data_IF_232268636319
#
_entry.id   IF_232268636319
#
_cell.length_a   1.000
_cell.length_b   1.000
_cell.length_c   1.000
_cell.angle_alpha   90.00
_cell.angle_beta   90.00
_cell.angle_gamma   90.00
#
_symmetry.space_group_name_H-M   'P 1'
#
loop_
_entity.id
_entity.type
_entity.pdbx_description
1 polymer ?
#
# COMPACT_ATOMS: atom_id res chain seq x y z
N UNK A 1 -33.79 -16.45 15.69
CA UNK A 1 -33.08 -15.76 16.15
C UNK A 1 -32.54 -14.64 15.72
N UNK A 2 -33.41 -13.38 16.53
CA UNK A 2 -32.89 -12.14 15.95
C UNK A 2 -32.33 -11.54 17.15
N UNK A 3 -32.03 -12.51 18.44
CA UNK A 3 -31.60 -11.57 19.94
C UNK A 3 -29.99 -11.80 19.61
N UNK A 4 -29.47 -12.24 19.14
CA UNK A 4 -28.12 -12.87 19.37
C UNK A 4 -27.29 -11.54 17.93
N UNK A 5 -28.35 -11.00 16.95
CA UNK A 5 -27.83 -10.09 16.18
C UNK A 5 -27.65 -8.71 16.83
N UNK A 6 -28.63 -8.37 17.89
CA UNK A 6 -28.47 -7.02 18.75
C UNK A 6 -27.46 -6.99 19.89
N UNK A 7 -26.98 -8.01 20.29
CA UNK A 7 -25.73 -7.74 21.13
C UNK A 7 -24.21 -7.99 20.76
N UNK A 8 -24.12 -8.36 19.38
CA UNK A 8 -22.80 -8.33 18.59
C UNK A 8 -22.21 -6.62 18.13
N UNK A 9 -23.49 -5.99 17.54
CA UNK A 9 -23.05 -4.35 16.86
C UNK A 9 -21.91 -3.50 18.26
N UNK A 10 -22.48 -3.65 19.48
CA UNK A 10 -21.76 -2.75 20.14
C UNK A 10 -20.12 -3.13 19.77
N UNK A 11 -19.80 -4.27 20.36
CA UNK A 11 -18.68 -5.28 19.92
C UNK A 11 -17.91 -4.70 18.61
N UNK A 12 -18.73 -4.97 17.55
CA UNK A 12 -18.25 -4.48 16.40
C UNK A 12 -17.48 -3.23 16.37
N UNK A 13 -18.31 -1.99 16.82
CA UNK A 13 -18.46 -1.02 16.39
C UNK A 13 -17.43 -0.49 17.90
N UNK A 14 -17.23 -1.44 18.92
CA UNK A 14 -16.06 -1.01 20.03
C UNK A 14 -14.70 -1.25 18.85
N UNK A 15 -15.17 -2.16 18.70
CA UNK A 15 -13.64 -2.81 17.71
C UNK A 15 -12.84 -2.11 16.42
N UNK A 16 -14.13 -1.38 15.67
CA UNK A 16 -13.84 -0.66 14.78
C UNK A 16 -13.61 0.23 14.91
N UNK A 17 -13.89 0.91 16.25
CA UNK A 17 -13.59 2.64 16.85
C UNK A 17 -11.83 2.56 17.56
N UNK A 18 -11.68 1.16 17.80
CA UNK A 18 -10.38 0.71 18.57
C UNK A 18 -9.36 0.50 17.25
N UNK A 19 -9.84 -0.21 16.44
CA UNK A 19 -8.77 -0.25 15.45
C UNK A 19 -8.97 1.08 14.46
N UNK A 20 -9.75 2.22 14.08
CA UNK A 20 -9.69 3.46 13.84
C UNK A 20 -8.33 4.40 14.81
N UNK A 21 -9.11 4.23 16.05
CA UNK A 21 -7.65 5.16 16.72
C UNK A 21 -6.41 4.34 16.59
N UNK A 22 -6.25 3.11 16.80
CA UNK A 22 -4.95 2.67 16.54
C UNK A 22 -4.16 3.57 15.57
N UNK A 23 -4.63 3.00 14.22
CA UNK A 23 -4.58 3.77 12.70
C UNK A 23 -3.80 5.46 13.19
N UNK A 24 -4.83 6.09 12.86
CA UNK A 24 -5.17 7.79 13.70
C UNK A 24 -3.92 7.67 14.21
N UNK A 25 -3.13 7.07 15.77
CA UNK A 25 -2.35 7.40 16.35
C UNK A 25 -1.19 6.74 15.34
N UNK A 26 -1.05 5.55 15.05
CA UNK A 26 -0.51 5.60 14.36
C UNK A 26 0.35 6.80 13.00
N UNK A 27 -0.84 6.89 12.25
CA UNK A 27 -0.36 8.24 11.34
C UNK A 27 0.05 9.47 12.05
N UNK A 28 -0.44 9.86 13.55
CA UNK A 28 0.32 10.57 14.11
C UNK A 28 1.54 10.70 14.15
N UNK A 29 2.17 9.27 14.79
CA UNK A 29 3.88 9.17 15.29
C UNK A 29 4.43 9.15 13.79
N UNK A 30 3.61 8.43 13.27
CA UNK A 30 4.58 8.33 11.63
C UNK A 30 4.81 10.09 11.35
N UNK A 31 4.02 10.61 11.18
CA UNK A 31 3.94 12.53 10.87
C UNK A 31 5.15 12.63 12.01
N UNK A 32 5.11 12.97 13.44
CA UNK A 32 5.99 13.21 14.49
C UNK A 32 7.40 12.61 14.56
N UNK A 33 7.71 11.67 14.00
CA UNK A 33 8.65 10.90 13.48
C UNK A 33 9.53 11.53 12.40
N UNK A 34 9.10 11.97 11.18
CA UNK A 34 8.97 12.68 9.94
C UNK A 34 9.85 14.02 10.22
N UNK A 35 8.99 14.63 11.46
CA UNK A 35 9.60 15.95 11.54
C UNK A 35 10.68 16.02 12.45
N UNK A 36 10.92 15.18 13.71
CA UNK A 36 12.13 15.01 14.31
C UNK A 36 13.17 14.44 13.23
N UNK A 37 12.91 13.79 12.55
CA UNK A 37 14.03 13.34 11.65
C UNK A 37 14.48 14.30 10.51
N UNK A 38 13.97 15.75 10.46
CA UNK A 38 13.96 16.61 9.43
C UNK A 38 14.94 17.44 10.60
N UNK A 39 14.44 17.40 11.67
CA UNK A 39 15.02 18.65 12.67
C UNK A 39 16.21 17.50 13.25
N UNK A 40 17.23 16.93 12.77
CA UNK A 40 18.15 15.96 13.06
C UNK A 40 18.15 15.10 14.42
N UNK A 41 16.78 15.27 15.41
CA UNK A 41 16.63 14.52 16.74
C UNK A 41 16.48 13.15 16.29
N UNK A 42 17.39 12.53 15.73
CA UNK A 42 17.70 10.91 15.50
C UNK A 42 16.95 9.53 16.07
N UNK A 43 17.10 9.65 17.59
CA UNK A 43 16.96 8.99 18.82
C UNK A 43 15.47 8.96 18.80
N UNK A 44 15.05 10.58 19.45
CA UNK A 44 13.19 10.61 19.14
C UNK A 44 13.02 10.25 18.41
N UNK A 45 12.88 10.28 16.53
CA UNK A 45 12.65 10.22 16.00
C UNK A 45 12.76 8.40 15.57
N UNK A 46 13.54 7.39 16.22
CA UNK A 46 13.32 6.05 15.94
C UNK A 46 12.30 5.79 17.04
N UNK A 47 12.70 6.32 18.07
CA UNK A 47 11.69 6.17 19.28
C UNK A 47 10.16 6.06 18.92
N UNK A 48 9.53 7.08 18.28
CA UNK A 48 8.66 7.21 18.00
C UNK A 48 7.84 6.49 16.68
N UNK A 49 9.10 6.24 15.76
CA UNK A 49 9.17 5.17 14.46
C UNK A 49 8.52 4.16 15.08
N UNK A 50 9.14 3.56 16.55
CA UNK A 50 8.86 2.17 16.84
C UNK A 50 7.46 2.49 17.74
N UNK A 51 7.34 3.07 18.14
CA UNK A 51 5.63 2.86 18.68
C UNK A 51 4.86 3.32 17.56
N UNK A 52 4.83 4.28 16.41
CA UNK A 52 4.04 3.47 15.42
C UNK A 52 3.85 2.34 15.03
N UNK A 53 4.98 1.64 14.78
CA UNK A 53 4.62 0.02 14.18
C UNK A 53 3.86 -0.61 15.35
N UNK A 54 4.19 -0.51 16.41
CA UNK A 54 3.40 -1.19 17.73
C UNK A 54 1.72 -0.64 17.39
N UNK A 55 1.49 0.52 17.13
CA UNK A 55 0.49 1.08 16.64
C UNK A 55 -0.26 0.57 15.66
N UNK A 56 0.39 0.45 14.39
CA UNK A 56 -0.02 -0.71 13.14
C UNK A 56 -0.38 -1.56 13.33
N UNK A 57 0.37 -2.71 14.44
CA UNK A 57 0.66 -4.05 14.87
C UNK A 57 -0.97 -4.28 15.23
N UNK A 58 -1.19 -3.13 16.24
CA UNK A 58 -2.47 -3.23 16.53
C UNK A 58 -3.64 -3.08 15.95
N UNK A 59 -3.75 -2.02 15.30
CA UNK A 59 -4.42 -2.09 13.95
C UNK A 59 -5.35 -3.27 13.05
N UNK A 60 -3.86 -3.81 12.80
CA UNK A 60 -3.61 -4.92 12.26
C UNK A 60 -4.63 -6.17 12.95
N UNK A 61 -4.28 -6.35 14.33
CA UNK A 61 -5.03 -7.12 15.23
C UNK A 61 -6.22 -6.78 15.42
N UNK A 62 -6.84 -5.64 15.32
CA UNK A 62 -8.22 -5.20 15.16
C UNK A 62 -8.85 -5.93 14.18
N UNK A 63 -8.03 -5.19 13.00
CA UNK A 63 -8.96 -5.29 11.75
C UNK A 63 -9.26 -6.98 11.60
N UNK A 64 -7.97 -7.97 11.82
CA UNK A 64 -8.17 -9.53 11.51
C UNK A 64 -9.32 -9.75 12.27
N UNK A 65 -9.15 -8.88 13.91
CA UNK A 65 -10.10 -9.59 14.57
C UNK A 65 -11.63 -8.79 14.17
N UNK A 66 -11.80 -7.99 13.65
CA UNK A 66 -12.79 -7.39 12.74
C UNK A 66 -13.46 -8.24 11.83
N UNK A 67 -12.09 -9.04 10.92
CA UNK A 67 -12.73 -9.68 9.51
C UNK A 67 -12.88 -11.18 10.20
N UNK A 68 -12.26 -11.89 11.21
CA UNK A 68 -12.83 -13.08 11.59
C UNK A 68 -14.05 -12.83 12.50
N UNK A 69 -14.54 -11.56 12.76
CA UNK A 69 -15.96 -11.35 13.44
C UNK A 69 -16.87 -11.38 12.19
N UNK A 70 -16.54 -10.87 11.60
CA UNK A 70 -17.45 -10.94 9.93
C UNK A 70 -17.99 -12.21 9.41
N UNK A 71 -16.96 -12.90 9.65
CA UNK A 71 -16.51 -14.47 9.22
C UNK A 71 -17.17 -15.43 10.61
N UNK A 72 -17.57 -15.02 11.42
CA UNK A 72 -17.12 -15.36 13.08
C UNK A 72 -19.35 -15.74 13.25
N UNK A 73 -20.02 -15.42 12.27
CA UNK A 73 -21.41 -15.91 12.60
C UNK A 73 -21.89 -17.19 12.83
N UNK A 74 -20.91 -18.00 13.01
CA UNK A 74 -21.19 -20.05 12.49
C UNK A 74 -20.31 -20.38 13.90
N UNK A 75 -19.80 -19.63 15.06
CA UNK A 75 -19.25 -20.44 16.27
C UNK A 75 -19.14 -19.75 17.60
N UNK A 76 -19.36 -20.23 18.72
CA UNK A 76 -19.72 -19.45 20.27
C UNK A 76 -18.11 -19.07 21.31
N UNK A 77 -18.79 -18.31 21.56
CA UNK A 77 -17.88 -17.38 22.76
C UNK A 77 -16.38 -18.00 23.23
N UNK A 78 -15.19 -17.13 22.84
CA UNK A 78 -14.21 -17.45 23.74
C UNK A 78 -13.89 -15.98 24.80
N UNK A 79 -13.64 -15.70 26.29
CA UNK A 79 -13.20 -14.58 26.83
C UNK A 79 -11.88 -14.73 26.18
N UNK A 80 -11.03 -13.90 26.02
CA UNK A 80 -9.59 -14.36 25.49
C UNK A 80 -8.50 -12.98 25.75
N UNK A 81 -7.35 -13.60 26.56
CA UNK A 81 -6.64 -12.65 27.15
C UNK A 81 -5.27 -12.78 26.34
N UNK A 82 -4.34 -11.67 26.21
CA UNK A 82 -3.01 -11.66 25.43
C UNK A 82 -2.01 -12.40 25.00
N UNK A 83 -2.03 -13.78 25.98
CA UNK A 83 -1.31 -14.70 26.55
C UNK A 83 -1.68 -15.81 25.86
N UNK A 84 -3.38 -15.74 25.87
CA UNK A 84 -3.82 -16.96 24.85
C UNK A 84 -4.17 -16.65 23.70
N UNK A 85 -4.09 -15.59 23.25
CA UNK A 85 -4.21 -15.28 22.05
C UNK A 85 -2.73 -15.41 21.04
N UNK A 86 -1.50 -15.22 21.59
CA UNK A 86 -0.21 -15.25 20.87
C UNK A 86 0.06 -17.18 21.22
N UNK A 87 -0.53 -17.71 22.13
CA UNK A 87 -0.86 -19.27 22.07
C UNK A 87 -1.32 -19.54 20.85
N UNK A 88 -2.63 -19.15 20.72
CA UNK A 88 -3.81 -19.34 19.57
C UNK A 88 -3.37 -19.21 18.03
N UNK A 89 -2.52 -17.99 18.04
CA UNK A 89 -1.50 -17.93 17.10
C UNK A 89 -0.50 -18.68 16.18
N UNK A 90 0.26 -19.07 17.65
CA UNK A 90 1.46 -20.78 17.64
C UNK A 90 0.24 -21.92 17.09
N UNK A 91 -0.53 -22.03 16.76
CA UNK A 91 -1.01 -22.99 17.21
C UNK A 91 -2.32 -23.20 15.49
N UNK A 92 -2.99 -21.97 15.80
CA UNK A 92 -3.09 -21.52 14.41
C UNK A 92 -2.01 -21.58 12.90
N UNK A 93 -0.97 -21.06 13.88
CA UNK A 93 0.02 -20.35 12.30
C UNK A 93 0.90 -21.92 11.59
N UNK A 94 0.43 -23.10 12.12
CA UNK A 94 1.15 -24.20 11.71
C UNK A 94 0.66 -24.65 10.43
N UNK A 95 -0.39 -23.84 9.13
CA UNK A 95 -0.62 -24.17 8.03
C UNK A 95 -0.97 -23.18 7.03
N UNK A 96 -0.47 -21.84 7.10
CA UNK A 96 -1.19 -20.58 6.65
C UNK A 96 -0.40 -19.44 6.64
N UNK A 97 0.71 -19.09 7.01
CA UNK A 97 1.49 -17.78 6.63
C UNK A 97 2.40 -18.20 5.76
N UNK A 98 1.99 -17.91 4.80
CA UNK A 98 2.99 -17.57 3.22
C UNK A 98 4.42 -16.41 3.47
N UNK A 99 4.71 -16.94 2.70
CA UNK A 99 6.29 -16.52 2.87
C UNK A 99 6.84 -15.09 3.29
N UNK A 100 5.96 -14.14 3.05
CA UNK A 100 6.30 -12.65 3.65
C UNK A 100 5.87 -12.51 5.09
N UNK A 101 5.03 -13.31 5.28
CA UNK A 101 5.11 -12.67 7.51
C UNK A 101 6.36 -13.66 7.92
N UNK A 102 6.42 -14.55 7.26
CA UNK A 102 8.08 -15.53 7.81
C UNK A 102 9.33 -14.61 7.85
N UNK A 103 9.42 -13.96 6.41
CA UNK A 103 10.41 -12.90 6.40
C UNK A 103 10.52 -11.77 7.46
N UNK A 104 9.54 -11.56 7.88
CA UNK A 104 9.02 -10.04 8.53
C UNK A 104 9.65 -10.29 9.63
N UNK A 105 9.38 -11.48 10.34
CA UNK A 105 9.47 -12.05 11.62
C UNK A 105 10.52 -12.46 11.80
N UNK A 106 11.53 -13.32 10.50
CA UNK A 106 12.72 -13.83 10.46
C UNK A 106 13.62 -12.94 10.56
N UNK A 107 13.44 -11.77 10.26
CA UNK A 107 14.35 -10.51 9.63
C UNK A 107 15.26 -10.16 11.33
N UNK A 108 16.56 -10.83 11.24
CA UNK A 108 17.58 -10.89 12.32
C UNK A 108 17.81 -9.51 12.38
N UNK A 109 17.61 -8.38 11.26
CA UNK A 109 17.57 -7.00 11.45
C UNK A 109 16.13 -5.96 12.55
N UNK A 110 15.44 -6.83 12.25
CA UNK A 110 14.05 -6.16 13.50
C UNK A 110 14.42 -6.95 14.80
N UNK A 111 14.47 -8.41 14.69
CA UNK A 111 15.15 -9.22 15.95
C UNK A 111 15.98 -7.99 16.93
N UNK A 112 17.57 -7.55 16.00
CA UNK A 112 18.15 -6.32 16.64
C UNK A 112 18.37 -5.35 16.68
N UNK A 113 17.21 -4.61 16.38
CA UNK A 113 16.53 -3.35 16.42
C UNK A 113 15.93 -3.59 17.85
N UNK A 114 15.04 -4.29 17.70
CA UNK A 114 14.31 -4.46 19.06
C UNK A 114 14.92 -5.01 20.12
N UNK A 115 15.90 -5.65 20.08
CA UNK A 115 17.08 -6.25 21.20
C UNK A 115 18.17 -4.74 21.55
N UNK A 116 18.36 -3.99 20.64
CA UNK A 116 19.17 -2.88 20.54
C UNK A 116 18.37 -1.59 21.52
N UNK A 117 16.92 -1.67 21.20
CA UNK A 117 15.59 -0.91 22.05
C UNK A 117 16.17 -1.75 23.44
N UNK A 118 15.44 -2.39 23.57
CA UNK A 118 15.32 -2.78 25.08
C UNK A 118 16.99 -2.75 25.77
N UNK A 119 17.84 -3.00 25.59
CA UNK A 119 18.68 -2.66 25.84
C UNK A 119 19.32 -1.19 26.16
N UNK A 120 18.68 -0.12 25.42
CA UNK A 120 18.44 1.67 25.95
C UNK A 120 17.62 1.97 26.72
N UNK A 121 16.48 0.77 26.92
CA UNK A 121 15.41 0.96 27.83
C UNK A 121 15.80 1.03 29.40
N UNK A 122 17.25 -0.72 29.41
CA UNK A 122 17.40 -1.04 31.06
C UNK A 122 18.73 -0.03 31.14
N UNK A 123 18.51 0.85 31.73
CA UNK A 123 19.81 1.64 32.45
C UNK A 123 19.89 0.76 33.85
N UNK A 124 21.62 0.11 33.68
CA UNK A 124 22.18 -0.64 34.99
C UNK A 124 23.90 -0.18 34.40
N UNK A 125 24.74 0.48 35.34
CA UNK A 125 26.17 0.60 34.87
C UNK A 125 26.69 -0.94 34.74
N UNK A 126 27.41 -1.12 33.65
CA UNK A 126 28.55 -2.11 33.41
C UNK A 126 29.19 -2.17 32.24
N UNK A 127 30.74 -2.03 31.88
CA UNK A 127 31.00 -2.41 31.02
C UNK A 127 31.30 -3.71 30.45
N UNK A 128 30.14 -4.48 30.05
CA UNK A 128 29.88 -5.67 29.59
C UNK A 128 30.91 -5.80 28.15
N UNK A 129 32.31 -5.92 28.92
CA UNK A 129 32.87 -6.42 26.91
C UNK A 129 32.34 -6.95 25.91
N UNK A 130 31.85 -6.36 25.14
CA UNK A 130 31.27 -6.54 23.92
C UNK A 130 29.94 -5.92 22.74
N UNK A 131 29.28 -5.04 24.03
CA UNK A 131 28.76 -3.89 23.39
C UNK A 131 28.89 -2.94 23.51
N UNK A 132 28.38 -2.29 21.93
CA UNK A 132 29.13 -0.80 22.15
C UNK A 132 28.53 0.22 23.27
N UNK A 133 29.71 0.51 23.51
CA UNK A 133 29.51 2.41 23.77
C UNK A 133 28.15 3.14 23.03
N UNK A 134 27.64 3.92 24.10
CA UNK A 134 26.44 4.53 23.24
C UNK A 134 26.56 4.77 22.01
N UNK A 135 25.33 3.97 20.93
CA UNK A 135 25.71 4.62 19.76
C UNK A 135 25.76 5.96 19.08
N UNK A 136 26.41 6.38 18.54
CA UNK A 136 26.88 7.39 18.02
C UNK A 136 26.33 8.02 17.14
N UNK A 137 26.16 9.36 17.00
CA UNK A 137 24.62 10.38 16.51
C UNK A 137 24.86 9.68 14.73
N UNK A 138 25.75 9.16 14.04
CA UNK A 138 25.63 8.59 12.87
C UNK A 138 24.89 7.03 12.94
N UNK A 139 24.93 6.82 14.02
CA UNK A 139 24.07 5.25 14.21
C UNK A 139 22.55 5.90 14.14
N UNK A 140 22.68 6.49 15.16
CA UNK A 140 20.96 6.80 14.98
C UNK A 140 20.32 7.83 13.84
N UNK A 141 21.05 8.52 13.29
CA UNK A 141 20.55 9.00 11.94
C UNK A 141 20.59 7.47 10.81
N UNK A 142 21.11 6.88 10.84
CA UNK A 142 21.32 5.79 9.71
C UNK A 142 19.55 4.85 10.54
N UNK A 143 19.94 4.40 11.60
CA UNK A 143 18.54 3.99 11.92
C UNK A 143 17.00 4.47 12.51
N UNK A 144 16.76 5.67 12.23
CA UNK A 144 15.83 6.64 11.84
C UNK A 144 15.18 6.45 10.77
N UNK A 145 16.68 7.12 9.85
CA UNK A 145 15.92 7.09 8.27
C UNK A 145 15.73 5.87 7.61
N UNK A 146 16.34 4.54 8.06
CA UNK A 146 15.41 3.20 7.39
C UNK A 146 14.17 3.35 8.17
N UNK A 147 14.20 3.41 9.25
CA UNK A 147 12.55 3.56 9.43
C UNK A 147 11.30 4.20 9.29
N UNK A 148 11.74 5.60 9.44
CA UNK A 148 10.92 6.67 8.71
C UNK A 148 10.70 6.63 7.19
N UNK A 149 11.91 5.39 6.78
CA UNK A 149 11.64 5.29 5.04
C UNK A 149 10.72 3.93 5.01
N UNK A 150 10.96 3.28 6.01
CA UNK A 150 9.89 1.98 6.32
C UNK A 150 8.34 1.96 6.39
N UNK A 151 7.94 2.76 7.07
CA UNK A 151 7.05 3.34 7.74
C UNK A 151 5.77 4.44 6.65
N UNK A 152 6.77 5.31 5.91
CA UNK A 152 6.63 5.82 4.67
C UNK A 152 5.97 5.00 3.46
N UNK A 153 6.88 4.18 3.32
CA UNK A 153 6.26 2.65 2.23
C UNK A 153 5.35 1.92 2.11
N UNK A 154 4.66 1.86 3.79
CA UNK A 154 3.62 1.07 4.40
C UNK A 154 2.46 2.12 4.49
N UNK A 155 2.58 3.26 4.86
CA UNK A 155 1.51 4.58 4.60
C UNK A 155 1.29 4.55 3.66
N UNK A 156 2.16 4.81 2.45
CA UNK A 156 1.42 4.25 0.70
C UNK A 156 0.92 3.75 0.79
N UNK A 157 1.27 2.41 1.35
CA UNK A 157 0.37 1.19 0.58
C UNK A 157 -1.07 1.28 1.30
N UNK A 158 -1.13 1.79 2.53
CA UNK A 158 -2.34 2.02 3.10
C UNK A 158 -3.11 3.31 2.36
N UNK A 159 -2.82 4.20 2.29
CA UNK A 159 -3.35 5.06 1.37
C UNK A 159 -3.80 4.80 0.14
N UNK A 160 -2.92 3.89 -0.66
CA UNK A 160 -3.27 3.63 -2.04
C UNK A 160 -4.09 2.02 -1.82
N UNK A 161 -4.63 1.32 -1.29
CA UNK A 161 -5.68 0.61 -0.71
C UNK A 161 -6.58 1.37 -0.76
N UNK A 162 -6.59 2.03 0.27
CA UNK A 162 -7.81 3.13 0.98
C UNK A 162 -8.70 3.42 -0.41
N UNK A 163 -7.60 4.10 -1.41
CA UNK A 163 -8.29 4.94 -2.62
C UNK A 163 -8.71 4.21 -3.31
N UNK A 164 -7.73 2.64 -3.70
CA UNK A 164 -8.50 1.76 -4.75
C UNK A 164 -9.85 1.16 -4.03
N UNK A 165 -10.31 1.50 -2.99
CA UNK A 165 -11.54 0.68 -1.84
C UNK A 165 -12.30 1.74 -2.78
N UNK A 166 -12.03 3.04 -2.24
CA UNK A 166 -13.04 4.15 -2.41
C UNK A 166 -13.49 4.08 -3.59
N UNK A 167 -12.04 4.33 -5.09
CA UNK A 167 -12.66 4.36 -6.16
C UNK A 167 -13.44 2.93 -6.90
N UNK A 168 -12.76 1.97 -6.08
CA UNK A 168 -13.98 0.74 -6.91
C UNK A 168 -15.39 0.98 -6.28
N UNK A 169 -15.46 1.24 -4.79
CA UNK A 169 -17.08 1.61 -4.84
C UNK A 169 -17.68 2.89 -5.20
N UNK A 170 -17.15 3.49 -5.79
CA UNK A 170 -17.58 4.72 -6.58
C UNK A 170 -18.05 4.30 -8.25
N UNK A 171 -16.82 3.74 -8.95
CA UNK A 171 -17.35 2.97 -10.32
C UNK A 171 -17.92 1.94 -10.61
N UNK A 172 -17.72 0.71 -9.37
CA UNK A 172 -18.04 -0.71 -9.65
C UNK A 172 -20.24 -0.76 -10.02
N UNK A 173 -19.92 -1.14 -10.95
CA UNK A 173 -21.15 -1.06 -11.87
C UNK A 173 -21.62 0.09 -12.57
N UNK A 174 -20.85 1.32 -11.94
CA UNK A 174 -21.37 2.30 -12.90
C UNK A 174 -20.98 2.67 -14.09
N UNK A 175 -19.66 2.43 -14.25
CA UNK A 175 -19.08 2.68 -15.63
C UNK A 175 -18.14 1.60 -15.89
N UNK A 176 -17.80 1.20 -17.03
CA UNK A 176 -16.99 -0.04 -17.59
C UNK A 176 -15.15 1.01 -17.11
N UNK A 177 -14.30 0.37 -16.46
CA UNK A 177 -13.32 0.68 -16.14
C UNK A 177 -12.45 -0.75 -15.80
N UNK A 178 -10.60 -0.07 -15.71
CA UNK A 178 -10.36 -1.06 -15.36
C UNK A 178 -8.42 -0.25 -14.59
N UNK A 179 -7.95 -0.90 -14.16
CA UNK A 179 -6.50 -0.51 -13.09
C UNK A 179 -5.69 -1.18 -14.27
N UNK A 180 -4.66 0.00 -14.59
CA UNK A 180 -4.01 0.27 -15.38
C UNK A 180 -2.38 0.49 -15.07
N UNK A 181 -0.93 0.52 -15.35
CA UNK A 181 -0.05 1.05 -15.14
C UNK A 181 0.55 0.09 -14.25
N UNK A 182 1.61 1.15 -12.93
CA UNK A 182 2.37 1.04 -12.00
C UNK A 182 1.41 -0.05 -11.11
N UNK A 183 0.33 0.31 -10.67
CA UNK A 183 -0.82 -0.52 -9.81
C UNK A 183 -1.44 -1.58 -10.33
N UNK A 184 -1.96 -1.53 -11.64
CA UNK A 184 -2.29 -2.63 -12.29
C UNK A 184 -0.68 -4.32 -11.72
N UNK A 185 0.26 -3.65 -12.37
CA UNK A 185 1.48 -4.58 -11.78
C UNK A 185 1.67 -5.51 -10.46
N UNK A 186 1.14 -4.48 -9.41
CA UNK A 186 1.15 -4.65 -8.16
C UNK A 186 0.06 -5.47 -8.11
N UNK A 187 -1.30 -5.13 -8.08
CA UNK A 187 -2.11 -5.88 -8.23
C UNK A 187 -2.32 -7.56 -8.46
N UNK A 188 -1.74 -7.73 -9.49
CA UNK A 188 -1.19 -9.17 -10.40
C UNK A 188 0.01 -9.70 -9.70
N UNK A 189 1.22 -9.10 -8.89
CA UNK A 189 2.20 -9.33 -7.95
C UNK A 189 1.37 -9.91 -6.88
N UNK A 190 0.37 -9.25 -6.45
CA UNK A 190 -0.37 -9.32 -4.70
C UNK A 190 0.04 -8.59 -4.07
N UNK A 191 1.11 -7.48 -4.02
CA UNK A 191 1.52 -6.67 -3.22
C UNK A 191 2.17 -5.46 -4.01
N UNK A 192 2.63 -4.18 -3.40
CA UNK A 192 3.42 -3.14 -3.74
C UNK A 192 4.78 -3.26 -3.89
N UNK A 193 5.47 -3.18 -5.17
CA UNK A 193 6.86 -3.53 -5.36
C UNK A 193 7.63 -2.32 -5.06
N UNK A 194 6.91 -0.93 -5.72
CA UNK A 194 7.54 -0.08 -5.43
C UNK A 194 5.98 1.16 -4.79
N UNK A 195 6.96 2.57 -4.36
CA UNK A 195 5.29 3.36 -4.26
C UNK A 195 5.12 3.59 -5.41
N UNK A 196 3.75 4.10 -5.67
CA UNK A 196 3.18 4.72 -6.30
C UNK A 196 2.19 6.39 -5.89
N UNK A 197 2.94 7.13 -7.04
CA UNK A 197 2.22 8.31 -6.90
C UNK A 197 1.22 8.59 -7.25
N UNK A 198 0.75 7.98 -8.36
CA UNK A 198 -0.93 7.90 -9.27
C UNK A 198 -1.41 6.79 -9.64
N UNK A 199 -2.67 6.81 -9.36
CA UNK A 199 -3.35 5.99 -9.93
C UNK A 199 -3.77 5.44 -11.19
N UNK A 200 -3.48 4.70 -11.80
CA UNK A 200 -3.96 4.94 -13.60
C UNK A 200 -5.02 4.38 -13.83
N UNK A 201 -6.07 4.50 -13.93
CA UNK A 201 -7.50 4.04 -14.92
C UNK A 201 -7.59 4.21 -15.93
N UNK A 202 -7.88 3.03 -16.38
CA UNK A 202 -8.38 3.20 -18.02
C UNK A 202 -10.41 3.02 -17.98
N UNK A 203 -10.76 3.85 -18.38
CA UNK A 203 -11.98 4.21 -18.75
C UNK A 203 -13.08 4.53 -19.80
N UNK A 204 -13.76 3.77 -19.97
CA UNK A 204 -14.80 4.45 -20.61
C UNK A 204 -14.95 5.94 -20.79
N UNK A 205 -15.22 6.63 -22.44
CA UNK A 205 -15.07 7.34 -22.56
C UNK A 205 -16.19 8.27 -22.59
N UNK A 206 -17.15 7.78 -21.65
CA UNK A 206 -17.96 8.63 -21.13
C UNK A 206 -17.86 9.36 -19.90
N UNK A 207 -17.76 11.01 -20.33
CA UNK A 207 -16.99 11.91 -19.58
C UNK A 207 -17.88 12.62 -18.71
N UNK A 208 -19.41 12.91 -19.29
CA UNK A 208 -20.37 13.70 -18.45
C UNK A 208 -20.84 12.23 -17.56
N UNK A 209 -21.02 10.80 -17.87
CA UNK A 209 -21.62 9.78 -16.79
C UNK A 209 -20.42 9.74 -15.68
N UNK A 210 -19.08 9.85 -16.00
CA UNK A 210 -18.35 10.23 -14.92
C UNK A 210 -17.66 11.68 -14.42
N UNK A 211 -18.00 12.83 -14.59
CA UNK A 211 -18.37 13.78 -13.57
C UNK A 211 -19.81 13.62 -12.88
N UNK A 212 -20.30 13.04 -13.30
CA UNK A 212 -21.97 12.52 -12.38
C UNK A 212 -21.22 11.98 -11.39
N UNK A 213 -21.05 10.18 -12.04
CA UNK A 213 -20.89 9.82 -10.80
C UNK A 213 -19.88 10.56 -9.87
N UNK A 214 -18.78 10.82 -10.11
CA UNK A 214 -17.44 11.52 -9.08
C UNK A 214 -18.44 12.85 -8.55
N UNK A 215 -18.90 13.55 -9.22
CA UNK A 215 -20.19 14.62 -8.17
C UNK A 215 -21.02 14.25 -6.85
N UNK A 216 -21.45 12.97 -6.99
CA UNK A 216 -22.44 12.28 -6.58
C UNK A 216 -21.46 12.06 -5.05
N UNK A 217 -20.33 11.80 -5.25
CA UNK A 217 -19.54 11.45 -3.85
C UNK A 217 -18.91 12.66 -3.76
N UNK A 218 -18.98 14.06 -3.91
CA UNK A 218 -18.16 15.05 -3.80
C UNK A 218 -16.73 15.30 -4.10
N UNK A 219 -16.53 14.42 -5.17
CA UNK A 219 -15.24 14.21 -5.97
C UNK A 219 -15.12 14.77 -7.20
N UNK A 220 -14.33 15.72 -7.30
CA UNK A 220 -13.93 16.66 -8.18
C UNK A 220 -13.32 16.14 -9.50
N UNK A 221 -13.91 16.01 -11.07
CA UNK A 221 -13.19 15.74 -12.24
C UNK A 221 -12.43 16.71 -12.96
N UNK A 222 -11.16 17.16 -12.97
CA UNK A 222 -10.45 17.68 -14.11
C UNK A 222 -10.17 16.85 -15.29
N UNK A 223 -10.51 17.76 -16.38
CA UNK A 223 -10.06 17.06 -17.69
C UNK A 223 -8.97 17.90 -18.35
N UNK A 224 -8.04 17.42 -18.96
CA UNK A 224 -7.21 18.45 -19.42
C UNK A 224 -6.57 17.72 -20.96
N UNK A 225 -6.31 18.26 -21.88
CA UNK A 225 -5.43 17.48 -22.81
C UNK A 225 -3.76 17.95 -23.00
N UNK A 226 -3.05 16.81 -22.42
CA UNK A 226 -1.80 17.20 -22.79
C UNK A 226 -0.99 15.85 -23.67
N UNK A 227 -0.75 17.26 -24.33
CA UNK A 227 0.29 16.43 -25.49
C UNK A 227 -0.60 15.67 -26.81
N UNK A 228 -1.62 16.32 -26.62
CA UNK A 228 -2.94 15.53 -27.78
C UNK A 228 -3.76 14.54 -27.47
N UNK A 229 -3.38 14.48 -26.15
CA UNK A 229 -4.08 13.15 -25.37
C UNK A 229 -4.72 13.22 -23.72
N UNK A 230 -6.37 13.35 -24.21
CA UNK A 230 -7.22 13.74 -22.99
C UNK A 230 -7.40 12.61 -22.02
N UNK A 231 -6.71 13.45 -20.65
CA UNK A 231 -6.52 13.08 -19.37
C UNK A 231 -7.85 13.26 -18.36
N UNK A 232 -8.26 12.71 -17.35
CA UNK A 232 -9.12 12.99 -16.57
C UNK A 232 -8.15 12.61 -15.11
N UNK A 233 -8.55 13.87 -14.47
CA UNK A 233 -7.82 13.48 -12.81
C UNK A 233 -8.85 14.50 -11.89
N UNK A 234 -8.40 13.65 -11.06
CA UNK A 234 -8.80 13.37 -9.36
C UNK A 234 -7.98 13.52 -8.18
N UNK A 235 -8.21 14.16 -6.98
CA UNK A 235 -7.78 13.63 -5.82
C UNK A 235 -8.56 12.88 -5.23
N UNK A 236 -8.23 11.50 -4.38
CA UNK A 236 -9.02 10.62 -3.63
C UNK A 236 -8.24 10.32 -2.13
N UNK A 237 -8.64 10.81 -1.02
CA UNK A 237 -7.88 11.08 0.19
C UNK A 237 -6.46 11.18 -0.65
N UNK A 238 -6.09 12.18 -1.30
CA UNK A 238 -4.93 12.87 -1.33
C UNK A 238 -3.65 11.92 -2.35
N UNK A 239 -4.46 10.97 -3.14
CA UNK A 239 -3.72 9.96 -4.10
C UNK A 239 -5.11 10.62 -5.44
N UNK A 240 -3.62 11.00 -5.98
CA UNK A 240 -3.74 11.10 -7.00
C UNK A 240 -4.22 10.10 -8.13
N UNK A 241 -5.67 10.06 -8.53
CA UNK A 241 -5.78 9.50 -9.68
C UNK A 241 -6.15 9.79 -11.38
N UNK A 242 -5.57 9.51 -11.94
CA UNK A 242 -5.61 9.61 -13.93
C UNK A 242 -6.44 8.55 -14.62
N UNK A 243 -6.91 9.04 -15.20
CA UNK A 243 -8.43 8.50 -16.02
C UNK A 243 -7.61 8.83 -17.66
N UNK A 244 -7.58 7.53 -18.07
CA UNK A 244 -6.75 7.04 -19.02
C UNK A 244 -8.46 6.67 -19.93
N UNK A 245 -9.17 7.90 -20.96
CA UNK A 245 -10.19 7.94 -21.91
C UNK A 245 -9.53 6.39 -22.71
N UNK A 246 -10.60 5.67 -23.31
CA UNK A 246 -10.60 4.72 -23.93
C UNK A 246 -11.14 4.58 -25.06
N UNK A 247 -10.22 5.23 -26.58
CA UNK A 247 -10.59 5.56 -27.78
C UNK A 247 -11.83 4.56 -28.80
N UNK A 248 -11.97 3.16 -28.52
CA UNK A 248 -12.37 1.89 -28.54
C UNK A 248 -12.45 1.17 -27.37
N UNK A 249 -13.49 -0.18 -27.60
CA UNK A 249 -13.78 -0.72 -26.70
C UNK A 249 -12.77 -1.34 -25.91
N UNK A 250 -11.23 -1.57 -26.91
CA UNK A 250 -10.16 -1.91 -25.81
C UNK A 250 -8.60 -1.23 -26.18
N UNK A 251 -9.18 -0.13 -26.53
CA UNK A 251 -8.00 1.28 -27.11
C UNK A 251 -7.66 2.28 -26.04
N UNK A 252 -6.40 2.60 -25.89
CA UNK A 252 -6.55 3.74 -25.18
C UNK A 252 -4.74 4.84 -26.15
N UNK A 253 -4.85 5.87 -26.05
CA UNK A 253 -3.71 7.07 -26.36
C UNK A 253 -2.76 6.76 -25.73
N UNK A 254 -1.46 6.52 -25.44
CA UNK A 254 -0.36 6.68 -24.97
C UNK A 254 0.67 7.64 -25.63
N UNK A 255 1.77 7.54 -24.43
CA UNK A 255 2.50 8.78 -25.20
C UNK A 255 3.40 8.44 -26.31
N UNK A 256 3.37 7.08 -26.62
CA UNK A 256 3.75 6.45 -27.86
C UNK A 256 3.09 6.33 -29.01
N UNK A 257 1.65 6.25 -28.92
CA UNK A 257 0.52 6.32 -29.67
C UNK A 257 -0.49 5.47 -29.28
N UNK A 258 -1.34 4.80 -30.04
CA UNK A 258 -2.54 4.13 -29.51
C UNK A 258 -2.18 2.73 -29.35
N UNK A 259 -2.79 1.96 -28.44
CA UNK A 259 -2.05 0.98 -27.37
C UNK A 259 -3.71 0.43 -27.22
N UNK A 260 -3.82 -1.12 -27.82
CA UNK A 260 -4.35 -1.69 -27.37
C UNK A 260 -4.56 -3.05 -26.49
N UNK A 261 -5.33 -3.11 -25.50
CA UNK A 261 -5.16 -4.49 -25.06
C UNK A 261 -6.22 -5.40 -25.15
N UNK A 262 -5.95 -6.81 -24.28
CA UNK A 262 -6.52 -7.74 -24.93
C UNK A 262 -8.13 -7.89 -24.07
N UNK A 263 -8.02 -7.66 -22.64
CA UNK A 263 -8.93 -7.98 -21.44
C UNK A 263 -8.78 -7.25 -20.36
N UNK A 264 -9.77 -6.75 -19.17
CA UNK A 264 -9.67 -6.46 -18.26
C UNK A 264 -10.56 -7.48 -17.65
N UNK A 265 -9.06 -8.30 -16.55
CA UNK A 265 -9.26 -9.37 -15.91
C UNK A 265 -9.99 -9.05 -14.06
N UNK A 266 -10.98 -9.80 -13.41
CA UNK A 266 -11.05 -9.21 -12.16
C UNK A 266 -10.13 -10.25 -11.35
N UNK A 267 -9.75 -9.45 -10.51
CA UNK A 267 -8.57 -9.83 -9.75
C UNK A 267 -8.68 -9.66 -8.25
N UNK A 268 -8.21 -10.55 -7.12
CA UNK A 268 -8.34 -10.58 -5.86
C UNK A 268 -6.73 -9.50 -5.57
N UNK A 269 -7.26 -8.28 -4.61
CA UNK A 269 -6.03 -7.82 -4.15
C UNK A 269 -6.35 -7.80 -2.24
N UNK A 270 -5.74 -7.97 -1.08
CA UNK A 270 -6.26 -8.05 -0.68
C UNK A 270 -7.40 -8.89 -0.31
N UNK A 271 -8.93 -8.01 0.47
CA UNK A 271 -10.34 -8.14 0.07
C UNK A 271 -10.88 -7.77 -1.09
N UNK A 272 -10.45 -6.94 -1.88
CA UNK A 272 -11.09 -6.00 -2.54
C UNK A 272 -10.97 -7.07 -4.20
N UNK A 273 -12.01 -7.32 -4.80
CA UNK A 273 -11.56 -7.57 -6.26
C UNK A 273 -12.12 -6.47 -7.55
N UNK A 274 -10.87 -6.49 -8.03
CA UNK A 274 -10.63 -4.83 -8.86
C UNK A 274 -10.93 -5.45 -10.32
N UNK A 275 -11.74 -4.57 -11.40
CA UNK A 275 -10.86 -4.83 -12.66
C UNK A 275 -9.15 -4.41 -13.39
N UNK A 276 -8.40 -5.39 -13.69
CA UNK A 276 -6.99 -4.50 -13.63
C UNK A 276 -7.22 -4.98 -15.66
N UNK A 277 -6.34 -4.65 -15.99
CA UNK A 277 -5.95 -4.94 -17.56
C UNK A 277 -4.89 -6.33 -17.39
N UNK A 278 -5.50 -6.79 -18.66
CA UNK A 278 -4.21 -8.32 -18.41
C UNK A 278 -3.04 -8.35 -18.17
N UNK A 279 -2.48 -9.16 -17.85
CA UNK A 279 -0.97 -9.19 -17.31
C UNK A 279 0.00 -9.20 -18.83
N UNK A 280 -0.04 -9.59 -19.88
CA UNK A 280 0.53 -9.40 -21.28
C UNK A 280 0.56 -7.91 -21.78
N UNK A 281 -0.91 -7.77 -21.84
CA UNK A 281 -1.18 -6.24 -22.30
C UNK A 281 -0.14 -5.36 -21.88
N UNK A 282 -0.04 -5.12 -19.85
CA UNK A 282 0.55 -4.84 -19.02
C UNK A 282 2.04 -4.49 -19.64
N UNK A 283 2.73 -5.96 -19.90
CA UNK A 283 3.78 -6.30 -20.54
C UNK A 283 4.57 -5.96 -21.68
N UNK A 284 3.27 -5.47 -22.59
CA UNK A 284 3.93 -4.93 -23.75
C UNK A 284 3.78 -3.48 -23.60
N UNK A 285 2.80 -2.92 -22.82
CA UNK A 285 3.07 -1.17 -22.80
C UNK A 285 4.20 -1.28 -21.71
N UNK A 286 4.41 -1.69 -21.05
CA UNK A 286 5.87 -1.10 -20.06
C UNK A 286 7.36 -1.25 -21.28
N UNK A 287 7.43 -2.22 -21.94
CA UNK A 287 8.26 -2.61 -22.97
C UNK A 287 8.79 -1.42 -23.35
N UNK A 288 7.11 -1.20 -24.43
CA UNK A 288 7.26 -0.13 -25.43
C UNK A 288 7.47 1.26 -24.66
N UNK A 289 7.01 1.22 -23.95
CA UNK A 289 7.52 2.95 -22.65
C UNK A 289 9.67 2.71 -22.19
N UNK A 290 9.43 2.06 -22.18
CA UNK A 290 10.97 1.66 -21.98
C UNK A 290 11.64 1.94 -22.94
N UNK A 291 11.11 1.31 -24.12
CA UNK A 291 12.09 1.51 -25.83
C UNK A 291 11.88 3.74 -25.88
N UNK A 292 10.73 3.79 -26.05
CA UNK A 292 10.63 5.14 -26.02
C UNK A 292 11.19 6.35 -25.20
N UNK A 293 11.77 5.68 -23.89
CA UNK A 293 12.94 6.43 -23.40
C UNK A 293 14.00 6.22 -23.14
N UNK A 294 14.26 5.11 -24.07
CA UNK A 294 15.67 4.76 -23.80
C UNK A 294 16.12 5.11 -25.72
N UNK A 295 14.90 5.55 -26.14
CA UNK A 295 15.36 6.24 -27.59
C UNK A 295 16.53 7.43 -27.97
N UNK A 296 16.77 7.83 -27.14
CA UNK A 296 18.16 9.04 -27.27
C UNK A 296 19.05 9.08 -26.26
N UNK A 297 20.28 8.27 -26.71
CA UNK A 297 21.53 8.35 -26.63
C UNK A 297 22.56 10.10 -26.20
N UNK A 298 22.05 10.91 -26.92
CA UNK A 298 22.48 12.19 -26.88
C UNK A 298 22.03 13.33 -25.68
N UNK A 299 20.80 12.93 -25.00
CA UNK A 299 19.76 13.50 -24.02
C UNK A 299 20.09 13.31 -22.46
N UNK A 300 21.14 14.21 -22.14
CA UNK A 300 21.05 14.37 -20.33
C UNK A 300 19.78 14.22 -19.70
N UNK A 301 19.50 12.59 -19.20
CA UNK A 301 18.60 12.54 -18.46
C UNK A 301 17.97 13.02 -17.57
N UNK A 302 17.22 13.82 -17.68
CA UNK A 302 16.74 14.65 -16.38
C UNK A 302 16.19 13.38 -14.89
N UNK A 303 16.67 13.68 -13.81
CA UNK A 303 16.36 12.76 -13.05
C UNK A 303 15.02 12.01 -13.02
N UNK A 304 14.09 13.10 -13.60
CA UNK A 304 12.17 12.44 -13.27
C UNK A 304 12.25 11.33 -14.81
N UNK A 305 13.19 11.47 -15.66
CA UNK A 305 13.31 10.63 -17.03
C UNK A 305 13.73 9.14 -16.21
N UNK A 306 14.51 9.57 -15.42
CA UNK A 306 15.84 8.52 -14.29
C UNK A 306 15.26 7.24 -13.52
N UNK A 307 14.22 8.03 -12.88
CA UNK A 307 13.48 7.94 -12.07
C UNK A 307 12.26 6.65 -12.86
N UNK A 308 11.55 7.24 -13.91
CA UNK A 308 10.44 6.34 -14.82
C UNK A 308 11.35 5.21 -15.27
N UNK A 309 12.41 5.56 -16.00
CA UNK A 309 13.09 4.31 -16.71
C UNK A 309 13.36 3.19 -15.18
N UNK A 310 13.98 3.38 -14.29
CA UNK A 310 14.08 2.73 -13.15
C UNK A 310 12.65 1.82 -12.61
N UNK A 311 11.22 2.41 -12.46
CA UNK A 311 10.19 1.89 -12.25
C UNK A 311 9.92 1.44 -13.26
N UNK A 312 9.81 1.51 -14.68
CA UNK A 312 9.88 0.20 -15.52
C UNK A 312 10.34 -0.69 -15.21
N UNK A 313 11.84 -0.18 -15.66
CA UNK A 313 12.45 -1.64 -15.29
C UNK A 313 11.73 -2.53 -14.39
N UNK A 314 11.84 -2.16 -13.13
CA UNK A 314 10.82 -2.79 -12.10
C UNK A 314 10.03 -4.08 -12.55
N UNK A 315 9.05 -2.79 -13.05
CA UNK A 315 7.77 -3.63 -13.91
C UNK A 315 7.89 -4.73 -14.29
N UNK A 316 8.65 -4.32 -15.58
CA UNK A 316 9.39 -5.47 -16.62
C UNK A 316 9.14 -6.92 -16.10
N UNK A 317 10.64 -6.82 -14.67
CA UNK A 317 11.45 -7.79 -14.28
C UNK A 317 9.65 -8.28 -13.24
N UNK A 318 8.50 -7.94 -12.69
CA UNK A 318 7.66 -8.85 -11.79
C UNK A 318 6.59 -9.19 -13.05
N UNK A 319 6.46 -8.57 -14.34
CA UNK A 319 5.76 -8.81 -15.47
C UNK A 319 6.45 -10.04 -15.92
N UNK A 320 7.65 -10.49 -16.21
CA UNK A 320 8.17 -11.09 -17.10
C UNK A 320 8.18 -12.70 -15.86
N UNK A 321 8.15 -12.43 -14.78
CA UNK A 321 7.96 -13.56 -13.58
C UNK A 321 6.42 -14.02 -13.54
N UNK A 322 5.80 -13.49 -14.05
CA UNK A 322 4.04 -13.44 -13.83
C UNK A 322 3.70 -14.29 -15.54
N UNK A 323 4.22 -13.77 -16.05
CA UNK A 323 3.72 -14.64 -17.41
C UNK A 323 4.61 -15.87 -17.47
N UNK A 324 5.94 -16.21 -17.32
CA UNK A 324 6.35 -17.32 -16.70
C UNK A 324 5.91 -18.34 -15.90
N UNK A 325 4.85 -18.30 -15.18
CA UNK A 325 4.09 -19.15 -14.21
C UNK A 325 2.88 -19.56 -14.98
#
# INVERSE_FOLDING_TARGET
MPELKNDLDPIKESLGHLSARAFKNAKRLFSDAGLLLTNRRYCSALFLSIACLEELARYRFFDKIMSAFINLEKLPDYDCTIVNIIEMFSKINGHQTQTIDKNWAKSTRIKKIMEDITYIQLRFPAEINGYPTYPNEKFWEKKAKIMVHLLKNTFNYYDNVAALRKLNNVLHNEIRWGIFGGTAVAIHRGNFHRPLATLEVVIEDDREKLRKILREKDIELTIENKGGRLRGYTDIDHIKVEFIFQNDQNAIQLSDGKFEFENVEKKRFGRLYLPVIDVQSLYRAQVRQREHLSGDPQIEMSTKKQRSLRNILKDVRVLQRLIKR
#
